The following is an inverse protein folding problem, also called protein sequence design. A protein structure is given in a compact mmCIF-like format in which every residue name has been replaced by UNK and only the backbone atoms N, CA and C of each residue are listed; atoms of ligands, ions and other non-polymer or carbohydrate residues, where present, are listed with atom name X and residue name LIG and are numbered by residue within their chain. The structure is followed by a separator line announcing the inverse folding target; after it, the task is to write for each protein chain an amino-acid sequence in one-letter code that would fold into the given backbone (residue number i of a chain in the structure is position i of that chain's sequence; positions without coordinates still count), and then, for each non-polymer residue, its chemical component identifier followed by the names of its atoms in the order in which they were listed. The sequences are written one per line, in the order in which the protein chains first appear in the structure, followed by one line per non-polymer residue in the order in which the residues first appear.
data_IF_822254836526
#
_entry.id   IF_822254836526
#
_cell.length_a   1.000
_cell.length_b   1.000
_cell.length_c   1.000
_cell.angle_alpha   90.00
_cell.angle_beta   90.00
_cell.angle_gamma   90.00
#
_symmetry.space_group_name_H-M   'P 1'
#
loop_
_entity.id
_entity.type
_entity.pdbx_description
1 polymer ?
#
# COMPACT_ATOMS: atom_id res chain seq x y z
N UNK A 1 3.28 4.42 -22.47
CA UNK A 1 3.21 4.62 -21.59
C UNK A 1 3.07 3.61 -20.63
N UNK A 2 3.65 3.38 -19.89
CA UNK A 2 2.86 1.96 -18.64
C UNK A 2 1.81 2.89 -17.88
N UNK A 3 0.69 1.65 -17.70
CA UNK A 3 -0.51 2.08 -17.11
C UNK A 3 -0.17 1.73 -15.63
N UNK A 4 -0.21 2.67 -15.26
CA UNK A 4 -0.79 2.30 -13.50
C UNK A 4 -1.85 2.54 -12.54
N UNK A 5 -2.45 0.93 -12.11
CA UNK A 5 -3.59 1.34 -11.45
C UNK A 5 -3.56 1.22 -9.82
N UNK A 6 -4.00 2.41 -9.01
CA UNK A 6 -4.00 3.21 -8.12
C UNK A 6 -4.96 2.97 -7.49
N UNK A 7 -4.53 2.40 -6.02
CA UNK A 7 -5.92 2.64 -5.04
C UNK A 7 -5.79 1.91 -3.54
N UNK A 8 -6.71 1.84 -2.59
CA UNK A 8 -6.53 1.41 -1.63
C UNK A 8 -7.68 1.09 -1.17
N UNK A 9 -8.22 0.42 0.07
CA UNK A 9 -9.13 0.95 1.13
C UNK A 9 -9.11 2.20 1.58
N UNK A 10 -10.29 2.98 1.80
CA UNK A 10 -10.25 3.94 2.79
C UNK A 10 -11.13 4.08 3.26
N UNK A 11 -11.16 4.77 4.78
CA UNK A 11 -12.20 4.87 5.89
C UNK A 11 -11.22 6.35 6.83
N UNK A 12 -12.46 7.81 6.83
CA UNK A 12 -12.35 9.00 7.40
C UNK A 12 -10.65 9.10 7.41
N UNK A 13 -10.75 9.26 6.02
CA UNK A 13 -9.03 10.40 5.93
C UNK A 13 -9.44 11.76 5.19
N UNK A 14 -9.95 12.25 5.49
CA UNK A 14 -10.32 13.74 4.81
C UNK A 14 -9.19 14.40 5.57
N UNK A 15 -8.01 14.30 6.78
CA UNK A 15 -7.18 15.40 7.20
C UNK A 15 -6.27 15.02 6.19
N UNK A 16 -6.57 14.04 5.45
CA UNK A 16 -4.85 13.65 5.09
C UNK A 16 -4.97 13.27 3.24
N UNK A 17 -6.16 13.36 2.62
CA UNK A 17 -6.70 12.97 1.67
C UNK A 17 -5.73 13.61 0.37
N UNK A 18 -6.05 14.52 0.92
CA UNK A 18 -5.72 16.32 -0.40
C UNK A 18 -3.75 15.92 -0.71
N UNK A 19 -3.18 16.05 0.43
CA UNK A 19 -1.82 15.31 0.66
C UNK A 19 -1.87 14.48 0.02
N UNK A 20 -2.49 13.51 -0.20
CA UNK A 20 -1.84 12.17 -0.47
C UNK A 20 -2.31 12.10 -1.94
N UNK A 21 -3.56 12.36 -2.64
CA UNK A 21 -3.72 12.67 -3.80
C UNK A 21 -2.75 13.46 -4.63
N UNK A 22 -2.59 14.56 -4.00
CA UNK A 22 -1.39 15.08 -4.80
C UNK A 22 -0.08 14.84 -4.74
N UNK A 23 0.32 13.84 -3.94
CA UNK A 23 2.31 13.10 -4.16
C UNK A 23 2.17 12.27 -5.49
N UNK A 24 0.55 11.61 -5.37
CA UNK A 24 0.03 10.49 -6.66
C UNK A 24 0.39 11.55 -7.94
N UNK A 25 -0.44 12.86 -8.10
CA UNK A 25 -0.51 13.60 -8.77
C UNK A 25 1.07 13.84 -9.77
N UNK A 26 1.90 14.24 -8.85
CA UNK A 26 3.39 14.46 -9.57
C UNK A 26 4.13 12.94 -9.92
N UNK A 27 3.26 12.08 -9.65
CA UNK A 27 3.99 10.86 -10.80
C UNK A 27 3.94 10.76 -12.04
N UNK A 28 4.81 10.76 -12.91
CA UNK A 28 5.41 10.60 -14.22
C UNK A 28 4.66 9.73 -14.92
N UNK A 29 3.53 8.78 -14.24
CA UNK A 29 3.17 7.85 -15.05
C UNK A 29 1.54 8.06 -15.57
N UNK A 30 0.98 7.42 -16.62
CA UNK A 30 -0.72 7.13 -16.99
C UNK A 30 -0.67 6.70 -15.40
N UNK A 31 -2.34 7.28 -14.97
CA UNK A 31 -2.54 6.73 -13.60
C UNK A 31 -4.12 6.49 -14.18
N UNK A 32 -4.92 5.38 -13.47
CA UNK A 32 -6.10 4.48 -13.08
C UNK A 32 -6.26 4.69 -11.58
N UNK A 33 -6.80 5.55 -11.05
CA UNK A 33 -7.81 5.71 -9.87
C UNK A 33 -8.82 4.88 -9.13
N UNK A 34 -9.01 3.58 -8.65
CA UNK A 34 -9.99 3.12 -7.58
C UNK A 34 -9.39 3.31 -6.33
N UNK A 35 -10.50 3.63 -5.56
CA UNK A 35 -10.71 3.67 -3.76
C UNK A 35 -11.70 3.03 -3.50
N UNK A 36 -11.65 1.77 -2.41
CA UNK A 36 -12.88 1.25 -1.84
C UNK A 36 -13.10 1.88 -0.61
N UNK A 37 -14.30 2.98 -0.74
CA UNK A 37 -14.53 3.38 0.37
C UNK A 37 -15.76 2.64 1.44
N UNK A 38 -15.16 2.31 2.78
CA UNK A 38 -15.50 1.82 3.65
C UNK A 38 -16.09 2.56 5.40
N UNK A 39 -17.63 2.58 5.43
CA UNK A 39 -18.26 2.81 6.03
C UNK A 39 -17.50 4.99 6.39
N UNK A 40 -16.92 5.33 5.58
CA UNK A 40 -16.78 6.57 5.93
C UNK A 40 -17.80 7.74 6.39
N UNK A 41 -17.32 8.60 7.85
CA UNK A 41 -18.51 9.34 8.08
C UNK A 41 -17.92 10.66 8.03
N UNK A 42 -16.76 10.85 7.46
CA UNK A 42 -15.78 12.46 6.91
C UNK A 42 -16.45 12.59 5.80
N UNK A 43 -15.49 13.99 5.50
CA UNK A 43 -15.47 14.54 4.10
C UNK A 43 -14.59 14.16 3.22
N UNK A 44 -14.12 12.87 3.65
CA UNK A 44 -13.31 11.46 2.73
C UNK A 44 -14.06 11.67 1.23
N UNK A 45 -15.18 10.96 0.93
CA UNK A 45 -15.91 10.85 -0.04
C UNK A 45 -16.63 12.28 -0.86
N UNK A 46 -16.31 13.67 -0.06
CA UNK A 46 -16.56 14.67 -0.50
C UNK A 46 -15.24 15.23 -1.46
N UNK A 47 -14.15 15.11 -0.80
CA UNK A 47 -13.16 15.05 -1.49
C UNK A 47 -13.04 14.02 -2.91
N UNK A 48 -13.09 13.14 -2.51
CA UNK A 48 -13.09 12.21 -3.57
C UNK A 48 -13.91 12.58 -5.02
N UNK A 49 -14.87 12.97 -4.37
CA UNK A 49 -15.95 13.67 -5.76
C UNK A 49 -15.24 14.97 -6.31
N UNK A 50 -15.22 15.64 -5.33
CA UNK A 50 -13.95 17.00 -6.21
C UNK A 50 -12.79 16.77 -6.60
N UNK A 51 -12.19 15.81 -6.65
CA UNK A 51 -11.31 15.20 -7.57
C UNK A 51 -10.97 14.06 -8.83
N UNK A 52 -12.62 14.05 -8.85
CA UNK A 52 -13.19 13.13 -9.86
C UNK A 52 -12.59 11.89 -9.65
N UNK A 53 -12.12 11.58 -8.32
CA UNK A 53 -11.49 9.99 -8.34
C UNK A 53 -12.52 8.60 -8.10
N UNK A 54 -12.81 8.04 -8.71
CA UNK A 54 -13.72 6.90 -8.73
C UNK A 54 -13.44 6.14 -7.51
N UNK A 55 -14.47 5.53 -7.26
CA UNK A 55 -14.34 5.12 -5.95
C UNK A 55 -15.90 3.82 -5.39
N UNK A 56 -15.77 2.74 -4.81
CA UNK A 56 -16.58 1.82 -4.49
C UNK A 56 -17.42 1.92 -3.15
N UNK A 57 -18.13 2.32 -3.29
CA UNK A 57 -18.76 1.99 -1.34
C UNK A 57 -19.19 0.59 -0.71
N UNK A 58 -18.54 0.65 0.44
CA UNK A 58 -18.68 -1.05 1.44
C UNK A 58 -18.91 -0.20 2.32
N UNK A 59 -19.66 -1.10 3.26
CA UNK A 59 -20.15 -1.39 4.63
C UNK A 59 -19.80 -2.31 5.43
N UNK A 60 -18.83 -2.72 5.78
CA UNK A 60 -18.00 -3.91 6.56
C UNK A 60 -18.43 -3.40 7.18
N UNK A 61 -18.26 -2.13 8.25
CA UNK A 61 -18.06 -1.83 9.88
C UNK A 61 -16.41 -2.53 10.24
N UNK A 62 -16.32 -2.61 11.23
CA UNK A 62 -14.68 -2.46 11.94
C UNK A 62 -14.59 -3.77 12.79
N UNK A 63 -15.60 -4.41 13.40
CA UNK A 63 -15.11 -5.47 14.00
C UNK A 63 -15.27 -6.96 13.73
N UNK A 64 -14.60 -7.36 13.12
CA UNK A 64 -14.76 -8.67 12.63
C UNK A 64 -13.51 -9.35 12.01
N UNK A 65 -13.27 -10.65 12.09
CA UNK A 65 -11.85 -10.83 12.09
C UNK A 65 -10.63 -10.52 13.28
N UNK A 66 -9.70 -10.86 12.77
CA UNK A 66 -8.20 -10.32 13.66
C UNK A 66 -8.06 -8.95 13.41
N UNK A 67 -8.30 -8.29 14.52
CA UNK A 67 -8.20 -6.79 14.92
C UNK A 67 -7.48 -6.41 15.69
N UNK A 68 -6.34 -5.23 14.40
CA UNK A 68 -5.74 -4.15 15.40
C UNK A 68 -6.11 -2.83 15.56
N UNK A 69 -5.60 -2.13 17.06
CA UNK A 69 -6.16 -1.17 16.86
C UNK A 69 -8.19 -1.26 16.46
N UNK A 70 -8.01 0.02 15.36
CA UNK A 70 -9.72 0.46 15.18
C UNK A 70 -10.37 -0.37 13.41
N UNK A 71 -9.27 -0.83 13.06
CA UNK A 71 -9.62 -1.90 11.80
C UNK A 71 -9.27 -3.59 12.10
N UNK A 72 -10.49 -4.12 11.29
CA UNK A 72 -10.32 -5.18 10.83
C UNK A 72 -9.73 -6.12 10.42
N UNK A 73 -8.33 -6.79 10.48
CA UNK A 73 -7.73 -7.46 8.95
C UNK A 73 -8.84 -8.18 8.03
N UNK A 74 -9.97 -8.82 8.43
CA UNK A 74 -10.63 -9.69 7.77
C UNK A 74 -11.44 -8.57 6.56
N UNK A 75 -11.88 -7.54 7.50
CA UNK A 75 -12.55 -6.72 6.19
C UNK A 75 -11.86 -6.06 5.55
N UNK A 76 -10.44 -5.73 5.90
CA UNK A 76 -9.06 -5.30 5.39
C UNK A 76 -9.13 -6.13 3.65
N UNK A 77 -8.95 -7.65 4.33
CA UNK A 77 -8.34 -8.60 3.44
C UNK A 77 -9.72 -8.13 1.94
N UNK A 78 -10.86 -8.30 2.36
CA UNK A 78 -11.96 -8.09 1.68
C UNK A 78 -11.84 -7.14 0.44
N UNK A 79 -11.90 -5.30 1.12
CA UNK A 79 -11.89 -4.46 0.52
C UNK A 79 -10.56 -4.26 -0.20
N UNK A 80 -9.43 -5.13 0.02
CA UNK A 80 -8.00 -4.74 -0.65
C UNK A 80 -8.13 -5.97 -1.67
N UNK A 81 -9.11 -7.42 -2.09
CA UNK A 81 -9.46 -8.22 -2.48
C UNK A 81 -10.60 -7.77 -3.66
N UNK A 82 -11.76 -6.84 -3.14
CA UNK A 82 -12.47 -5.75 -4.07
C UNK A 82 -11.27 -4.91 -5.15
N UNK A 83 -10.09 -4.19 -4.68
CA UNK A 83 -9.31 -3.38 -5.41
C UNK A 83 -8.95 -4.28 -6.59
N UNK A 84 -8.16 -5.88 -6.03
CA UNK A 84 -7.61 -6.58 -7.03
C UNK A 84 -9.00 -7.19 -7.95
N UNK A 85 -9.92 -7.24 -7.75
CA UNK A 85 -11.30 -7.27 -8.86
C UNK A 85 -11.37 -6.03 -9.57
N UNK A 86 -11.20 -5.33 -9.04
CA UNK A 86 -11.47 -4.18 -10.24
C UNK A 86 -10.31 -3.67 -10.88
N UNK A 87 -8.75 -4.27 -10.45
CA UNK A 87 -7.48 -3.84 -11.25
C UNK A 87 -7.61 -5.30 -12.20
N UNK A 88 -8.11 -6.13 -12.53
CA UNK A 88 -7.96 -7.06 -13.44
C UNK A 88 -9.15 -6.73 -14.27
N UNK A 89 -10.30 -5.84 -14.24
CA UNK A 89 -10.93 -5.69 -15.32
C UNK A 89 -10.41 -4.30 -16.21
N UNK A 90 -9.65 -3.40 -15.46
CA UNK A 90 -8.33 -2.85 -16.33
C UNK A 90 -7.70 -3.45 -17.48
N UNK A 91 -6.61 -2.90 -18.26
CA UNK A 91 -5.90 -2.93 -18.94
C UNK A 91 -4.66 -2.69 -18.56
N UNK A 92 -4.02 -2.35 -16.82
CA UNK A 92 -3.20 -1.81 -16.34
C UNK A 92 -2.35 -2.59 -15.90
N UNK A 93 -0.93 -2.30 -16.46
CA UNK A 93 0.02 -3.56 -16.18
C UNK A 93 0.48 -3.76 -14.67
N UNK A 94 0.70 -2.60 -13.63
CA UNK A 94 0.36 -2.52 -12.38
C UNK A 94 -0.74 -2.03 -12.06
N UNK A 95 -0.71 -2.50 -10.38
CA UNK A 95 -1.46 -2.64 -9.48
C UNK A 95 -0.62 -1.28 -8.45
N UNK A 96 -0.80 -0.59 -7.89
CA UNK A 96 -0.05 0.42 -6.89
C UNK A 96 -0.55 0.49 -5.88
N UNK A 97 -1.25 -0.40 -5.11
CA UNK A 97 -1.37 -0.42 -3.96
C UNK A 97 -1.22 0.05 -2.54
N UNK A 98 -1.83 1.40 -1.98
CA UNK A 98 -1.33 2.45 -1.39
C UNK A 98 -2.21 3.18 -0.42
N UNK A 99 -1.79 2.71 1.22
CA UNK A 99 -2.35 3.31 1.81
C UNK A 99 -2.59 5.13 2.04
N UNK A 100 -3.69 5.40 2.38
CA UNK A 100 -4.14 6.67 2.04
C UNK A 100 -3.23 7.66 2.90
N UNK A 101 -3.09 7.48 4.38
CA UNK A 101 -1.79 7.87 5.22
C UNK A 101 -0.09 8.39 4.80
N UNK A 102 0.14 7.22 3.41
CA UNK A 102 1.13 7.75 2.60
C UNK A 102 1.36 8.75 1.84
N UNK A 103 2.42 9.86 1.63
CA UNK A 103 2.57 10.50 1.15
C UNK A 103 4.06 10.11 0.45
N UNK A 104 3.99 9.79 -1.21
CA UNK A 104 5.69 9.44 -1.61
C UNK A 104 6.30 11.07 -2.63
N UNK A 105 7.95 10.33 -2.12
CA UNK A 105 8.10 11.75 -3.32
C UNK A 105 7.89 11.52 -4.51
N UNK A 106 8.25 13.02 -5.23
CA UNK A 106 8.27 12.85 -6.76
C UNK A 106 9.16 11.74 -7.55
N UNK A 107 8.52 11.20 -8.89
CA UNK A 107 9.15 10.30 -9.33
C UNK A 107 9.38 8.60 -8.55
N UNK A 108 8.69 8.86 -7.70
CA UNK A 108 8.38 6.65 -7.46
C UNK A 108 8.30 5.82 -8.00
N UNK A 109 7.13 6.61 -8.50
CA UNK A 109 6.77 4.99 -8.96
C UNK A 109 7.36 4.18 -10.68
N UNK A 110 8.15 5.53 -11.10
CA UNK A 110 9.46 5.25 -11.91
C UNK A 110 10.53 4.34 -11.34
N UNK A 111 10.83 5.11 -10.47
CA UNK A 111 12.00 4.25 -9.84
C UNK A 111 11.53 2.83 -9.46
N UNK A 112 10.34 2.54 -8.92
CA UNK A 112 9.40 1.28 -8.28
C UNK A 112 9.52 0.25 -10.22
N UNK A 113 8.97 1.06 -10.86
CA UNK A 113 9.06 0.23 -12.59
C UNK A 113 10.70 -0.20 -12.54
N UNK A 114 11.14 0.78 -12.92
CA UNK A 114 12.88 0.32 -13.47
C UNK A 114 13.34 -0.70 -12.15
N UNK A 115 13.11 -0.96 -11.07
CA UNK A 115 13.61 -2.24 -10.07
C UNK A 115 12.76 -3.10 -10.70
N UNK A 116 12.31 -3.81 -11.94
CA UNK A 116 11.83 -4.76 -12.19
C UNK A 116 11.70 -6.04 -11.32
N UNK A 117 10.75 -5.49 -10.51
CA UNK A 117 10.19 -6.54 -9.47
C UNK A 117 8.79 -7.09 -9.68
N UNK A 118 8.67 -8.16 -9.42
CA UNK A 118 7.13 -8.80 -9.11
C UNK A 118 6.60 -8.02 -8.26
N UNK A 119 7.08 -7.89 -6.77
CA UNK A 119 6.15 -7.19 -5.97
C UNK A 119 7.23 -6.16 -5.54
N UNK A 120 7.35 -4.76 -5.58
CA UNK A 120 8.27 -3.59 -4.85
C UNK A 120 7.93 -2.68 -3.87
N UNK A 121 7.87 -2.51 -2.80
CA UNK A 121 7.79 -1.63 -1.80
C UNK A 121 8.68 -0.21 -1.49
N UNK A 122 8.17 0.48 -1.10
CA UNK A 122 8.66 1.51 -0.74
C UNK A 122 9.22 1.25 1.17
N UNK A 123 10.11 1.90 1.58
CA UNK A 123 10.38 1.56 2.95
C UNK A 123 9.73 2.57 3.74
N UNK A 124 8.60 1.88 4.64
CA UNK A 124 8.11 3.21 5.76
C UNK A 124 8.39 2.76 7.25
N UNK A 125 8.20 3.46 7.89
CA UNK A 125 8.48 3.79 9.62
C UNK A 125 7.01 3.58 9.85
N UNK A 126 6.46 2.27 10.42
CA UNK A 126 5.37 2.21 11.56
C UNK A 126 5.04 2.73 12.58
N UNK A 127 5.48 2.86 13.00
CA UNK A 127 5.25 3.44 14.59
C UNK A 127 6.45 4.26 14.95
N UNK A 128 6.05 5.59 16.02
CA UNK A 128 6.45 6.31 16.20
C UNK A 128 7.72 5.92 17.28
N UNK A 129 7.57 5.19 18.59
CA UNK A 129 8.37 4.83 19.14
C UNK A 129 9.29 3.76 19.23
N UNK A 130 8.63 2.74 18.14
CA UNK A 130 9.51 1.47 17.94
C UNK A 130 9.99 1.57 16.50
N UNK A 131 11.34 0.67 16.35
CA UNK A 131 12.02 0.79 14.91
C UNK A 131 11.47 -0.10 14.97
N UNK A 132 10.16 -0.34 13.83
CA UNK A 132 9.45 -1.20 13.17
C UNK A 132 9.35 -0.90 11.53
N UNK A 133 9.67 -1.68 10.79
CA UNK A 133 9.48 -1.10 9.35
C UNK A 133 8.36 -2.08 8.89
N UNK A 134 7.86 -1.59 7.54
CA UNK A 134 6.74 -2.57 6.47
C UNK A 134 7.49 -3.54 6.20
N UNK A 135 8.47 -3.98 6.40
CA UNK A 135 9.62 -5.15 5.44
C UNK A 135 10.13 -5.87 6.86
N UNK A 136 10.11 -7.38 6.50
CA UNK A 136 10.67 -8.66 7.43
C UNK A 136 11.27 -9.17 6.58
N UNK A 137 12.23 -9.66 7.04
CA UNK A 137 13.03 -10.89 6.73
C UNK A 137 13.50 -12.03 7.73
N UNK A 138 13.65 -13.26 7.84
CA UNK A 138 13.62 -14.34 8.43
C UNK A 138 12.14 -13.97 9.77
N UNK A 139 11.19 -13.52 9.33
CA UNK A 139 10.23 -13.57 10.15
C UNK A 139 10.42 -12.46 11.06
N UNK A 140 11.72 -11.67 11.11
CA UNK A 140 11.46 -10.38 11.86
C UNK A 140 11.58 -9.54 11.52
N UNK A 141 10.87 -7.90 12.05
CA UNK A 141 11.11 -6.71 11.54
C UNK A 141 12.61 -6.23 11.82
N UNK A 142 12.87 -5.77 10.51
CA UNK A 142 14.41 -5.35 10.20
C UNK A 142 14.72 -4.00 11.11
N UNK A 143 14.74 -3.83 11.88
CA UNK A 143 15.28 -1.96 12.35
C UNK A 143 15.62 -1.12 12.06
N UNK A 144 17.11 -2.08 10.98
CA UNK A 144 17.77 -0.81 10.40
C UNK A 144 18.46 -0.88 8.76
N UNK A 145 18.62 -0.13 7.96
CA UNK A 145 18.43 -0.68 6.53
C UNK A 145 19.27 0.39 6.33
N UNK A 146 20.35 -0.09 5.38
CA UNK A 146 20.87 0.86 4.28
C UNK A 146 20.24 1.29 3.46
N UNK A 147 20.33 2.01 2.16
CA UNK A 147 20.27 2.68 1.13
C UNK A 147 20.30 1.86 0.24
N UNK A 148 19.24 0.64 -0.75
CA UNK A 148 19.42 -0.18 -1.69
C UNK A 148 17.83 -0.55 -1.78
N UNK A 149 18.25 -1.87 -2.68
CA UNK A 149 17.27 -2.61 -3.05
C UNK A 149 17.38 -3.89 -1.88
N UNK A 150 16.50 -4.78 -1.66
CA UNK A 150 16.66 -5.67 -0.52
C UNK A 150 14.81 -6.60 -0.50
N UNK A 151 15.60 -7.84 -1.25
CA UNK A 151 14.61 -8.72 -0.73
C UNK A 151 13.79 -8.77 0.31
N UNK A 152 12.65 -9.32 0.71
CA UNK A 152 11.77 -9.38 1.64
C UNK A 152 11.05 -10.66 2.22
N UNK A 153 10.52 -10.87 3.01
CA UNK A 153 9.58 -12.33 3.17
C UNK A 153 8.09 -11.70 3.12
N UNK A 154 8.11 -10.23 3.73
CA UNK A 154 6.66 -9.54 4.01
C UNK A 154 6.79 -8.22 3.92
N UNK A 155 6.07 -7.72 2.88
CA UNK A 155 5.97 -5.98 2.73
C UNK A 155 4.82 -5.95 2.72
N UNK A 156 4.28 -4.33 2.96
CA UNK A 156 2.64 -3.88 2.95
C UNK A 156 2.60 -2.38 3.06
N UNK A 157 0.97 -1.53 2.74
CA UNK A 157 1.16 -0.32 2.83
C UNK A 157 1.26 0.54 1.55
N UNK A 158 2.33 -0.11 0.98
CA UNK A 158 3.07 0.73 -0.12
C UNK A 158 3.49 0.24 -1.04
N UNK A 159 3.62 -0.41 -2.64
CA UNK A 159 4.26 -1.56 -2.82
C UNK A 159 3.39 -1.49 -4.56
N UNK A 160 3.86 -1.62 -5.20
CA UNK A 160 4.14 -1.62 -6.93
C UNK A 160 3.64 -3.49 -6.72
N UNK A 161 2.89 -3.78 -7.49
CA UNK A 161 2.92 -5.09 -7.89
C UNK A 161 2.03 -5.38 -9.56
N UNK A 162 3.32 -6.55 -9.95
CA UNK A 162 3.16 -6.54 -11.58
C UNK A 162 1.58 -7.19 -11.49
N UNK A 163 0.80 -7.68 -12.96
CA UNK A 163 -0.29 -7.71 -13.36
C UNK A 163 -0.40 -9.39 -13.14
N UNK A 164 0.80 -9.99 -13.34
CA UNK A 164 1.22 -11.63 -13.46
C UNK A 164 0.82 -11.85 -11.90
N UNK A 165 1.10 -11.22 -11.02
CA UNK A 165 0.93 -11.42 -9.53
C UNK A 165 -0.22 -12.06 -8.68
N UNK A 166 -1.40 -11.03 -9.76
CA UNK A 166 -2.97 -10.68 -9.05
C UNK A 166 -3.37 -11.44 -9.91
N UNK A 167 -2.93 -11.59 -11.43
CA UNK A 167 -3.63 -13.44 -12.13
C UNK A 167 -3.16 -14.27 -11.74
N UNK A 168 -1.96 -14.72 -11.48
CA UNK A 168 -1.92 -15.94 -10.99
C UNK A 168 -2.15 -16.10 -9.56
N UNK A 169 -3.36 -15.69 -9.30
CA UNK A 169 -4.60 -15.97 -8.06
C UNK A 169 -4.04 -15.40 -6.56
N UNK A 170 -2.96 -14.26 -6.39
CA UNK A 170 -2.51 -14.40 -5.37
C UNK A 170 -3.67 -13.11 -4.81
N UNK A 171 -4.04 -13.22 -3.48
CA UNK A 171 -4.77 -12.75 -2.56
C UNK A 171 -4.69 -12.37 -1.37
N UNK A 172 -5.58 -11.06 -0.70
CA UNK A 172 -5.17 -10.90 0.71
C UNK A 172 -5.83 -11.53 1.48
N UNK A 173 -5.22 -11.70 2.87
CA UNK A 173 -6.50 -13.02 3.72
C UNK A 173 -5.93 -12.40 5.12
N UNK A 174 -6.92 -12.38 5.82
CA UNK A 174 -7.27 -12.98 7.60
C UNK A 174 -5.65 -12.83 8.42
N UNK A 175 -5.25 -12.54 9.02
CA UNK A 175 -3.89 -13.25 9.68
C UNK A 175 -3.79 -12.15 10.87
N UNK A 176 -3.01 -12.68 12.23
CA UNK A 176 -2.80 -11.67 13.17
C UNK A 176 -1.51 -10.89 12.93
N UNK A 177 -0.28 -11.01 11.87
CA UNK A 177 0.07 -10.25 11.94
C UNK A 177 -0.05 -8.86 10.69
N UNK A 178 -1.24 -9.11 10.17
CA UNK A 178 -1.94 -8.61 8.94
C UNK A 178 -2.52 -8.61 7.92
N UNK A 179 -3.24 -8.26 6.96
CA UNK A 179 -3.92 -8.61 5.70
C UNK A 179 -2.51 -9.17 4.25
N UNK A 180 -1.60 -8.84 4.50
CA UNK A 180 -0.52 -8.31 3.66
C UNK A 180 0.36 -9.81 3.81
N UNK A 181 0.22 -10.51 5.16
CA UNK A 181 1.21 -11.50 5.31
C UNK A 181 0.63 -12.58 4.05
N UNK A 182 -0.58 -13.02 4.25
CA UNK A 182 -1.24 -13.97 3.33
C UNK A 182 -0.85 -13.76 1.82
N UNK A 183 -1.06 -12.67 2.03
CA UNK A 183 -0.98 -12.04 -0.10
C UNK A 183 1.02 -12.05 -0.27
N UNK A 184 1.56 -11.74 0.36
CA UNK A 184 3.14 -12.17 0.71
C UNK A 184 3.38 -13.76 0.78
N UNK A 185 3.19 -14.29 1.40
CA UNK A 185 3.18 -15.68 1.65
C UNK A 185 2.81 -16.45 0.47
N UNK A 186 1.81 -16.39 0.00
CA UNK A 186 0.89 -16.85 -1.16
C UNK A 186 2.04 -16.56 -2.34
N UNK A 187 2.16 -15.07 -2.94
CA UNK A 187 3.02 -14.84 -4.06
C UNK A 187 4.39 -15.24 -3.61
N UNK A 188 5.28 -15.84 -2.96
CA UNK A 188 6.27 -16.16 -2.60
C UNK A 188 5.95 -17.83 -3.13
N UNK A 189 5.21 -18.44 -2.60
CA UNK A 189 4.78 -19.60 -2.66
C UNK A 189 4.59 -20.16 -4.36
N UNK A 190 4.81 -18.88 -5.32
CA UNK A 190 3.89 -19.30 -6.40
C UNK A 190 5.70 -18.94 -7.27
N UNK A 191 6.43 -18.29 -6.79
CA UNK A 191 7.97 -18.11 -6.69
C UNK A 191 8.28 -16.90 -7.54
N UNK A 192 7.36 -15.69 -7.21
CA UNK A 192 7.16 -14.25 -7.21
C UNK A 192 8.26 -13.89 -5.69
N UNK A 193 9.10 -12.52 -6.77
CA UNK A 193 10.25 -12.48 -5.77
C UNK A 193 9.50 -10.93 -5.23
N UNK A 194 9.98 -10.61 -3.72
CA UNK A 194 9.16 -9.33 -2.95
C UNK A 194 10.58 -8.99 -2.84
N UNK A 195 10.62 -7.24 -3.16
CA UNK A 195 11.89 -6.27 -2.77
C UNK A 195 11.14 -4.91 -1.87
N UNK A 196 12.22 -4.05 -1.27
CA UNK A 196 12.12 -3.01 -0.84
C UNK A 196 13.33 -2.24 -1.33
N UNK A 197 12.58 -1.28 -1.86
CA UNK A 197 13.72 -0.25 -2.28
C UNK A 197 13.52 1.07 -0.90
N UNK A 198 14.76 0.75 0.18
CA UNK A 198 15.04 1.79 0.60
C UNK A 198 15.34 2.95 0.58
N UNK A 199 15.77 3.29 -0.49
CA UNK A 199 16.11 4.98 -1.39
C UNK A 199 14.65 5.76 -1.47
N UNK A 200 13.70 4.84 -1.31
CA UNK A 200 12.09 5.48 -1.17
C UNK A 200 11.27 5.61 0.37
N UNK A 201 11.85 6.38 0.37
CA UNK A 201 11.04 6.80 1.64
C UNK A 201 9.95 7.87 1.99
N UNK A 202 9.10 7.44 1.44
CA UNK A 202 7.84 8.33 1.73
C UNK A 202 7.61 8.62 2.95
N UNK A 203 6.70 9.77 3.74
CA UNK A 203 6.21 10.19 4.72
C UNK A 203 4.90 9.19 5.04
N UNK A 204 4.79 8.53 6.08
CA UNK A 204 3.78 8.31 6.83
C UNK A 204 3.14 8.85 8.16
N UNK A 205 1.69 9.56 7.02
CA UNK A 205 1.42 10.41 8.13
C UNK A 205 0.28 9.61 9.31
N UNK A 206 1.17 8.59 10.50
CA UNK A 206 0.45 8.09 11.42
C UNK A 206 -0.95 8.42 12.25
N UNK A 207 -0.74 9.96 12.55
CA UNK A 207 -2.25 10.63 13.00
C UNK A 207 -2.00 12.01 12.34
N UNK A 208 -3.03 12.84 12.95
CA UNK A 208 -3.15 14.41 12.63
C UNK A 208 -2.02 15.14 13.26
N UNK A 209 -0.87 15.55 12.65
CA UNK A 209 0.36 16.15 13.12
C UNK A 209 1.38 15.26 13.84
N UNK A 210 1.29 13.89 12.92
CA UNK A 210 2.11 13.36 13.27
C UNK A 210 2.78 12.03 12.15
N UNK A 211 4.03 12.98 11.97
CA UNK A 211 4.31 12.19 10.33
C UNK A 211 5.93 11.85 10.83
N UNK A 212 6.27 10.24 10.25
CA UNK A 212 7.39 9.72 10.26
C UNK A 212 7.89 9.40 8.98
N UNK A 213 8.97 9.21 8.77
CA UNK A 213 9.77 8.78 7.49
C UNK A 213 11.20 7.60 8.49
N UNK A 214 11.23 6.67 7.50
CA UNK A 214 12.20 6.00 7.67
C UNK A 214 13.56 6.53 7.74
N UNK A 215 14.62 5.83 8.53
CA UNK A 215 15.78 6.56 8.47
C UNK A 215 16.56 5.60 8.21
N UNK A 216 17.97 5.63 7.40
CA UNK A 216 18.98 4.92 7.36
C UNK A 216 20.02 4.52 7.92
N UNK A 217 20.67 3.65 8.24
CA UNK A 217 21.85 3.94 8.82
C UNK A 217 23.29 4.13 7.83
N UNK A 218 23.93 4.89 8.14
CA UNK A 218 25.21 5.25 7.64
C UNK A 218 25.75 4.14 6.74
N UNK A 219 26.15 4.32 5.44
CA UNK A 219 26.93 2.91 4.51
C UNK A 219 28.31 2.99 5.00
#
# INVERSE_FOLDING_TARGET
MKNVFIGSPVRNRAWIMERHLQSLEQQAVQKHYMYILNDSEDQTEHILDCHQIPYLTHHLGRTYGHIRGQYSYHNLALLRNMLLDEFLKSDCEYLFSIDTDIIIPGGSLGQLMDNDKDVCSMLIRNHPKLKAHNAMIGGKHIPEFKAGLFPVELTGAVYLIKREVIEAGVRYGSHPTGEDAPFCEQARRLGFELFVDTRLRPVHAYAEGVELIAQLVAS
#
